data_IF_210158862298
#
_entry.id   IF_210158862298
#
_cell.length_a   1.000
_cell.length_b   1.000
_cell.length_c   1.000
_cell.angle_alpha   90.00
_cell.angle_beta   90.00
_cell.angle_gamma   90.00
#
_symmetry.space_group_name_H-M   'P 1'
#
loop_
_entity.id
_entity.type
_entity.pdbx_description
1 polymer ?
#
# COMPACT_ATOMS: atom_id res chain seq x y z
N UNK A 1 60.27 -17.03 58.73
CA UNK A 1 59.89 -16.15 57.35
C UNK A 1 58.84 -17.42 57.07
N UNK A 2 57.42 -16.67 56.83
CA UNK A 2 56.87 -15.68 56.52
C UNK A 2 56.86 -16.02 54.77
N UNK A 3 55.91 -16.31 54.36
CA UNK A 3 55.14 -16.36 53.08
C UNK A 3 54.72 -17.41 52.76
N UNK A 4 53.06 -17.51 52.02
CA UNK A 4 52.05 -16.34 51.91
C UNK A 4 50.88 -17.19 51.54
N UNK A 5 49.91 -17.17 52.25
CA UNK A 5 48.78 -16.68 51.92
C UNK A 5 48.27 -16.27 50.44
N UNK A 6 47.28 -17.39 49.97
CA UNK A 6 46.10 -16.69 48.46
C UNK A 6 46.09 -17.89 47.83
N UNK A 7 44.85 -19.04 48.12
CA UNK A 7 44.91 -20.05 47.59
C UNK A 7 43.12 -19.96 47.30
N UNK A 8 42.73 -19.03 48.04
CA UNK A 8 41.49 -18.79 48.29
C UNK A 8 40.38 -17.43 47.81
N UNK A 9 40.69 -17.11 46.48
CA UNK A 9 40.30 -16.10 45.67
C UNK A 9 40.35 -15.73 44.42
N UNK A 10 40.19 -17.29 43.79
CA UNK A 10 39.76 -16.64 42.09
C UNK A 10 38.65 -18.06 41.53
N UNK A 11 38.03 -18.40 42.57
CA UNK A 11 36.46 -19.14 42.56
C UNK A 11 35.17 -18.30 42.26
N UNK A 12 35.53 -16.84 42.86
CA UNK A 12 34.67 -15.52 42.91
C UNK A 12 34.66 -14.91 42.32
N UNK A 13 34.52 -14.66 41.20
CA UNK A 13 34.18 -13.28 40.23
C UNK A 13 34.27 -13.94 38.74
N UNK A 14 33.14 -14.86 38.24
CA UNK A 14 32.66 -14.97 36.93
C UNK A 14 31.29 -15.31 36.84
N UNK A 15 30.63 -14.27 37.86
CA UNK A 15 29.23 -14.08 37.64
C UNK A 15 29.37 -12.77 37.06
N UNK A 16 29.48 -13.38 35.74
CA UNK A 16 29.06 -11.76 34.75
C UNK A 16 28.18 -10.82 35.07
N UNK A 17 28.01 -9.44 34.58
CA UNK A 17 27.48 -8.90 35.42
C UNK A 17 26.29 -8.85 35.12
N UNK A 18 25.30 -9.68 35.15
CA UNK A 18 23.35 -9.56 35.44
C UNK A 18 23.07 -9.02 35.99
N UNK A 19 22.82 -7.77 35.85
CA UNK A 19 22.20 -6.83 37.17
C UNK A 19 20.87 -7.37 37.64
N UNK A 20 21.13 -7.56 38.98
CA UNK A 20 19.51 -7.75 39.98
C UNK A 20 18.69 -7.10 39.89
N UNK A 21 17.83 -8.07 39.18
CA UNK A 21 16.56 -7.88 38.99
C UNK A 21 15.49 -6.67 39.96
N UNK A 22 15.76 -5.17 39.66
CA UNK A 22 14.89 -4.28 40.84
C UNK A 22 13.58 -5.27 41.42
N UNK A 23 12.59 -4.39 42.20
CA UNK A 23 11.91 -5.09 43.35
C UNK A 23 10.51 -4.75 41.77
N UNK A 24 10.66 -3.66 41.34
CA UNK A 24 9.27 -3.56 40.53
C UNK A 24 9.72 -4.62 38.99
N UNK A 25 10.49 -4.62 38.47
CA UNK A 25 11.02 -5.77 37.33
C UNK A 25 10.33 -7.18 38.27
N UNK A 26 10.76 -7.76 38.64
CA UNK A 26 10.10 -8.91 39.76
C UNK A 26 8.48 -9.19 40.30
N UNK A 27 7.95 -7.78 39.92
CA UNK A 27 6.52 -7.42 40.28
C UNK A 27 5.95 -7.57 39.01
N UNK A 28 6.78 -6.69 38.12
CA UNK A 28 6.24 -7.25 37.00
C UNK A 28 6.24 -8.45 36.04
N UNK A 29 7.39 -9.50 36.36
CA UNK A 29 7.48 -11.03 35.99
C UNK A 29 6.43 -11.22 36.11
N UNK A 30 6.16 -11.50 37.55
CA UNK A 30 4.79 -12.19 38.41
C UNK A 30 3.30 -11.94 37.73
N UNK A 31 3.58 -10.11 37.60
CA UNK A 31 1.78 -9.82 37.42
C UNK A 31 1.70 -10.12 35.60
N UNK A 32 2.84 -10.37 34.59
CA UNK A 32 2.93 -11.12 33.90
C UNK A 32 2.22 -12.73 33.60
N UNK A 33 3.25 -13.28 34.84
CA UNK A 33 2.88 -14.94 34.85
C UNK A 33 1.64 -15.17 35.06
N UNK A 34 0.75 -14.19 35.73
CA UNK A 34 -0.73 -14.29 35.90
C UNK A 34 -1.46 -13.36 35.28
N UNK A 35 -1.27 -13.39 33.99
CA UNK A 35 -2.05 -12.15 33.29
C UNK A 35 -2.58 -11.07 33.25
N UNK A 36 -2.30 -10.45 34.82
CA UNK A 36 -2.28 -9.07 34.92
C UNK A 36 -1.53 -8.54 34.19
N UNK A 37 -2.05 -8.13 32.71
CA UNK A 37 -0.90 -7.35 31.84
C UNK A 37 -0.98 -6.30 32.02
N UNK A 38 -1.98 -5.49 32.14
CA UNK A 38 -2.14 -3.99 32.88
C UNK A 38 -1.21 -3.61 34.09
N UNK A 39 -0.80 -4.70 34.84
CA UNK A 39 -0.39 -4.42 35.66
C UNK A 39 1.31 -4.57 35.94
N UNK A 40 1.29 -5.43 35.39
CA UNK A 40 3.14 -5.83 34.67
C UNK A 40 3.50 -4.49 33.94
N UNK A 41 2.77 -3.96 32.79
CA UNK A 41 2.97 -2.75 32.13
C UNK A 41 3.36 -1.34 32.84
N UNK A 42 2.64 -1.59 33.81
CA UNK A 42 3.16 -0.57 34.95
C UNK A 42 4.12 -0.33 36.25
N UNK A 43 4.43 -2.11 36.05
CA UNK A 43 5.42 -2.43 37.52
C UNK A 43 6.80 -2.18 36.01
N UNK A 44 6.63 -2.38 34.60
CA UNK A 44 7.58 -2.30 34.02
C UNK A 44 7.96 -0.93 33.55
N UNK A 45 7.27 -0.53 33.42
CA UNK A 45 6.70 1.39 33.45
C UNK A 45 8.00 2.08 34.57
N UNK A 46 7.69 1.65 36.05
CA UNK A 46 7.94 2.11 37.29
C UNK A 46 9.54 1.49 37.34
N UNK A 47 10.04 0.25 36.74
CA UNK A 47 11.00 -0.25 36.67
C UNK A 47 12.16 0.43 35.54
N UNK A 48 11.67 1.12 34.55
CA UNK A 48 12.20 1.91 33.69
C UNK A 48 12.77 3.12 33.99
N UNK A 49 11.67 3.91 34.91
CA UNK A 49 12.13 4.69 35.33
C UNK A 49 13.24 5.23 36.25
N UNK A 50 13.46 3.80 36.79
CA UNK A 50 15.05 3.78 37.86
C UNK A 50 16.20 3.24 37.24
N UNK A 51 15.84 2.95 36.07
CA UNK A 51 17.17 2.90 35.39
C UNK A 51 18.15 1.27 35.64
N UNK A 52 17.58 0.48 36.23
CA UNK A 52 18.31 -0.32 36.61
C UNK A 52 17.40 -1.52 35.99
N UNK A 53 17.66 -2.69 34.91
CA UNK A 53 16.62 -3.11 33.81
C UNK A 53 17.96 -4.32 33.82
N UNK A 54 17.15 -5.80 34.17
CA UNK A 54 17.74 -6.54 33.59
C UNK A 54 17.77 -6.83 32.09
N UNK A 55 18.82 -7.91 31.48
CA UNK A 55 18.81 -8.26 30.21
C UNK A 55 17.27 -8.52 29.74
N UNK A 56 16.20 -9.45 30.53
CA UNK A 56 15.38 -10.12 30.42
C UNK A 56 13.86 -8.53 30.22
N UNK A 57 14.62 -7.90 30.86
CA UNK A 57 12.86 -6.94 31.20
C UNK A 57 12.40 -5.89 30.08
N UNK A 58 13.54 -6.34 28.60
CA UNK A 58 12.70 -5.72 27.32
C UNK A 58 11.75 -6.74 26.07
N UNK A 59 12.36 -8.07 26.76
CA UNK A 59 11.39 -8.96 26.08
C UNK A 59 10.15 -9.27 26.96
N UNK A 60 10.08 -9.22 28.49
CA UNK A 60 9.24 -9.42 29.28
C UNK A 60 7.99 -8.46 28.77
N UNK A 61 8.45 -7.03 29.07
CA UNK A 61 7.78 -6.02 29.02
C UNK A 61 7.05 -5.91 27.54
N UNK A 62 8.09 -6.01 26.62
CA UNK A 62 7.07 -6.30 25.30
C UNK A 62 6.06 -7.34 24.92
N UNK A 63 6.11 -8.94 25.72
CA UNK A 63 5.71 -9.91 25.75
C UNK A 63 4.16 -9.25 26.92
N UNK A 64 4.10 -8.37 27.54
CA UNK A 64 3.14 -7.91 28.77
C UNK A 64 1.87 -6.90 27.62
N UNK A 65 3.03 -6.24 26.72
CA UNK A 65 2.23 -5.10 25.83
C UNK A 65 1.61 -5.75 24.75
N UNK A 66 2.08 -7.21 24.23
CA UNK A 66 1.64 -8.13 23.10
C UNK A 66 0.36 -8.77 23.44
N UNK A 67 0.50 -9.06 24.64
CA UNK A 67 -0.47 -9.99 25.24
C UNK A 67 -1.59 -8.94 25.85
N UNK A 68 -1.44 -8.01 25.93
CA UNK A 68 -2.61 -6.68 26.48
C UNK A 68 -3.25 -6.68 25.27
N UNK A 69 -2.64 -6.60 24.01
CA UNK A 69 -3.37 -5.92 23.06
C UNK A 69 -4.22 -6.77 22.77
N UNK A 70 -3.84 -8.43 22.71
CA UNK A 70 -4.19 -9.47 22.44
C UNK A 70 -6.23 -9.88 23.16
N UNK A 71 -5.77 -9.61 24.62
CA UNK A 71 -6.54 -8.92 25.05
C UNK A 71 -7.73 -7.89 24.80
N UNK A 72 -7.30 -7.10 24.51
CA UNK A 72 -8.09 -6.20 24.20
C UNK A 72 -8.68 -6.13 22.97
N UNK A 73 -7.91 -6.82 21.76
CA UNK A 73 -8.61 -7.16 20.61
C UNK A 73 -9.60 -8.11 20.90
N UNK A 74 -9.69 -9.38 21.64
CA UNK A 74 -10.69 -10.36 22.41
C UNK A 74 -12.18 -8.99 22.81
N UNK A 75 -12.09 -8.31 23.09
CA UNK A 75 -13.07 -7.63 23.40
C UNK A 75 -13.84 -6.23 22.53
N UNK A 76 -13.02 -5.49 21.96
CA UNK A 76 -13.32 -4.75 21.13
C UNK A 76 -11.83 -4.50 20.01
N UNK A 77 -11.73 -5.46 19.01
CA UNK A 77 -11.36 -5.63 17.83
C UNK A 77 -10.62 -4.31 17.46
N UNK A 78 -11.33 -3.18 17.62
CA UNK A 78 -11.07 -1.75 16.78
C UNK A 78 -11.19 -0.98 18.11
N UNK A 79 -10.57 -1.11 19.09
CA UNK A 79 -10.07 -0.54 20.53
C UNK A 79 -8.78 0.50 19.74
N UNK A 80 -8.35 1.51 20.11
CA UNK A 80 -7.93 2.56 19.87
C UNK A 80 -6.39 1.87 20.73
N UNK A 81 -6.62 1.07 22.06
CA UNK A 81 -5.79 0.87 23.01
C UNK A 81 -4.74 -0.50 22.11
N UNK A 82 -4.94 -0.88 20.92
CA UNK A 82 -4.57 -2.23 20.91
C UNK A 82 -3.05 -1.50 19.67
N UNK A 83 -3.46 -0.62 19.37
CA UNK A 83 -2.58 0.46 18.64
C UNK A 83 -1.58 0.55 19.84
N UNK A 84 -2.00 1.43 20.47
CA UNK A 84 -1.01 1.93 21.60
C UNK A 84 -0.47 0.93 22.47
N UNK A 85 -0.77 -0.05 22.52
CA UNK A 85 0.19 -1.35 22.52
C UNK A 85 1.08 -1.93 22.14
N UNK A 86 0.76 -1.55 20.93
CA UNK A 86 1.98 -2.42 19.53
C UNK A 86 2.89 -1.19 19.63
N UNK A 87 2.98 0.14 19.20
CA UNK A 87 3.69 1.35 19.07
C UNK A 87 4.44 0.88 20.45
N UNK A 88 4.27 1.13 21.78
CA UNK A 88 4.96 1.08 22.76
C UNK A 88 5.95 0.05 22.74
N UNK A 89 5.39 -2.13 21.67
CA UNK A 89 5.75 -2.66 21.84
C UNK A 89 6.91 -2.34 20.83
N UNK A 90 6.68 -1.98 19.34
CA UNK A 90 7.47 -1.61 18.71
C UNK A 90 8.76 -0.80 18.94
N UNK A 91 8.68 0.23 19.70
CA UNK A 91 9.59 1.17 20.07
C UNK A 91 10.99 0.17 21.04
N UNK A 92 10.14 -0.48 22.08
CA UNK A 92 11.29 -1.78 22.15
C UNK A 92 11.78 -3.19 21.57
N UNK A 93 11.37 -2.92 20.31
CA UNK A 93 11.48 -4.16 19.71
C UNK A 93 13.25 -4.59 19.30
N UNK A 94 14.39 -3.52 19.51
CA UNK A 94 15.63 -2.70 19.36
C UNK A 94 15.86 -3.87 20.25
N UNK A 95 15.31 -3.76 21.65
CA UNK A 95 16.50 -4.70 22.54
C UNK A 95 15.60 -5.76 23.43
N UNK A 96 14.76 -5.81 22.39
CA UNK A 96 14.28 -7.37 22.27
C UNK A 96 15.38 -8.91 21.90
N UNK A 97 15.83 -9.60 22.52
CA UNK A 97 16.59 -10.65 22.24
C UNK A 97 16.04 -11.83 22.00
N UNK A 98 14.54 -11.87 22.73
CA UNK A 98 14.27 -13.14 22.49
C UNK A 98 13.42 -13.86 21.55
N UNK A 99 13.67 -14.30 20.42
CA UNK A 99 13.25 -14.82 19.31
C UNK A 99 11.75 -15.30 19.08
N UNK A 100 11.31 -16.17 20.43
CA UNK A 100 9.89 -16.53 20.99
C UNK A 100 9.16 -14.90 21.11
N UNK A 101 9.50 -14.25 22.07
CA UNK A 101 8.65 -12.78 21.92
C UNK A 101 8.49 -12.20 20.75
N UNK A 102 9.73 -11.94 19.46
CA UNK A 102 9.65 -11.58 18.51
C UNK A 102 8.76 -12.31 17.79
N UNK A 103 8.71 -13.28 17.67
CA UNK A 103 7.33 -14.40 17.65
C UNK A 103 5.82 -14.12 17.43
N UNK A 104 5.84 -14.19 18.54
CA UNK A 104 4.48 -13.44 19.64
C UNK A 104 3.83 -12.41 19.14
N UNK A 105 4.79 -10.89 19.01
CA UNK A 105 4.83 -9.59 18.67
C UNK A 105 4.24 -9.95 17.36
N UNK A 106 5.15 -10.40 16.72
CA UNK A 106 4.35 -10.48 14.71
C UNK A 106 3.24 -11.31 14.53
N UNK A 107 3.01 -12.25 15.22
CA UNK A 107 2.22 -13.18 15.24
C UNK A 107 1.36 -12.56 15.10
N UNK A 108 0.77 -12.04 16.20
CA UNK A 108 -0.19 -11.72 16.81
C UNK A 108 -0.51 -10.24 16.42
N UNK A 109 0.47 -9.11 15.90
CA UNK A 109 -0.28 -8.10 15.05
C UNK A 109 -0.68 -8.59 14.00
N UNK A 110 -0.31 -9.81 13.51
CA UNK A 110 -0.88 -10.27 11.51
C UNK A 110 -2.17 -10.64 12.32
N UNK A 111 -2.24 -11.72 12.97
CA UNK A 111 -3.85 -11.98 13.32
C UNK A 111 -5.04 -10.78 14.24
N UNK A 112 -4.31 -10.07 14.33
CA UNK A 112 -5.02 -9.08 14.55
C UNK A 112 -5.62 -8.24 13.20
N UNK A 113 -4.65 -7.95 12.22
CA UNK A 113 -4.60 -6.99 10.72
C UNK A 113 -5.74 -7.99 10.07
N UNK A 114 -5.31 -9.78 10.27
CA UNK A 114 -6.44 -10.83 9.61
C UNK A 114 -7.54 -10.35 9.98
N UNK A 115 -7.93 -10.47 11.32
CA UNK A 115 -9.40 -10.38 12.15
C UNK A 115 -9.86 -9.30 11.82
N UNK A 116 -9.28 -7.66 11.60
CA UNK A 116 -10.22 -6.67 10.73
C UNK A 116 -10.40 -6.13 9.83
N UNK A 117 -9.55 -6.80 8.67
CA UNK A 117 -10.14 -7.41 7.78
C UNK A 117 -10.85 -7.85 7.29
N UNK A 118 -11.49 -9.02 8.21
CA UNK A 118 -12.54 -9.76 7.85
C UNK A 118 -13.97 -9.08 8.22
N UNK A 119 -13.56 -7.76 8.95
CA UNK A 119 -14.85 -7.31 9.81
C UNK A 119 -15.59 -7.15 8.47
N UNK A 120 -17.30 -7.20 8.94
CA UNK A 120 -17.88 -6.74 7.27
C UNK A 120 -18.55 -5.29 7.75
N UNK A 121 -19.17 -4.52 6.91
CA UNK A 121 -19.60 -3.14 6.91
C UNK A 121 -17.84 -1.95 6.85
N UNK A 122 -17.22 -2.31 7.10
CA UNK A 122 -15.74 -1.67 7.37
C UNK A 122 -15.26 -0.73 5.91
N UNK A 123 -14.92 0.40 6.35
CA UNK A 123 -14.43 1.00 5.08
C UNK A 123 -13.54 0.67 4.68
N UNK A 124 -12.90 0.96 3.60
CA UNK A 124 -11.97 0.60 2.08
C UNK A 124 -10.65 1.05 3.42
N UNK A 125 -10.57 2.26 4.45
CA UNK A 125 -9.43 2.88 4.43
C UNK A 125 -8.80 2.04 5.85
N UNK A 126 -10.01 1.31 6.35
CA UNK A 126 -9.84 0.49 7.43
C UNK A 126 -9.46 -0.82 7.15
N UNK A 127 -9.51 -1.30 6.00
CA UNK A 127 -8.95 -2.74 5.49
C UNK A 127 -7.61 -2.72 5.02
N UNK A 128 -7.46 -1.20 4.38
CA UNK A 128 -6.37 -0.79 4.12
C UNK A 128 -5.05 -1.05 4.75
N UNK A 129 -5.70 0.32 6.68
CA UNK A 129 -5.15 -0.28 7.73
C UNK A 129 -4.85 -1.57 8.35
N UNK A 130 -5.76 -2.63 8.26
CA UNK A 130 -5.83 -3.88 8.47
C UNK A 130 -4.39 -4.52 7.65
N UNK A 131 -4.54 -4.54 7.05
CA UNK A 131 -3.42 -5.03 5.86
C UNK A 131 -2.12 -4.49 5.86
N UNK A 132 -1.75 -3.47 6.40
CA UNK A 132 -0.52 -2.57 6.69
C UNK A 132 -0.16 -3.11 7.85
N UNK A 133 -0.95 -3.26 8.78
CA UNK A 133 -0.68 -4.19 9.92
C UNK A 133 0.30 -5.39 10.25
N UNK A 134 -0.38 -6.28 8.82
CA UNK A 134 0.40 -7.98 8.50
C UNK A 134 1.34 -7.32 7.92
N UNK A 135 1.42 -6.76 6.46
CA UNK A 135 2.98 -6.08 6.19
C UNK A 135 3.85 -5.07 7.09
N UNK A 136 3.34 -5.04 8.18
CA UNK A 136 4.77 -4.21 9.05
C UNK A 136 5.28 -5.59 9.62
N UNK A 137 4.22 -6.28 10.68
CA UNK A 137 4.51 -7.48 10.76
C UNK A 137 5.71 -8.08 10.04
N UNK A 138 5.36 -8.58 9.02
CA UNK A 138 5.96 -9.29 8.29
C UNK A 138 7.99 -8.81 8.30
N UNK A 139 7.58 -7.40 7.64
CA UNK A 139 8.83 -6.62 7.51
C UNK A 139 9.56 -6.52 9.40
N UNK A 140 8.91 -6.43 10.41
CA UNK A 140 9.44 -6.79 11.59
C UNK A 140 10.20 -8.18 11.80
N UNK A 141 9.46 -8.91 11.12
CA UNK A 141 9.82 -10.92 11.12
C UNK A 141 11.12 -11.26 10.01
N UNK A 142 11.32 -10.34 8.90
CA UNK A 142 12.12 -10.29 8.29
C UNK A 142 13.43 -9.56 9.23
N UNK A 143 13.47 -8.44 9.78
CA UNK A 143 14.24 -7.60 10.67
C UNK A 143 15.13 -8.26 11.67
N UNK A 144 14.54 -9.14 12.47
CA UNK A 144 14.31 -9.88 13.44
C UNK A 144 14.93 -11.03 13.46
N UNK A 145 14.30 -12.04 12.12
CA UNK A 145 14.57 -13.20 11.85
C UNK A 145 13.79 -14.55 12.48
N UNK A 146 12.84 -13.82 12.70
CA UNK A 146 11.53 -14.66 13.81
C UNK A 146 10.59 -14.79 13.30
N UNK A 147 9.47 -15.75 13.00
CA UNK A 147 8.53 -15.54 12.92
C UNK A 147 7.81 -15.57 11.12
N UNK A 148 8.72 -15.29 10.41
CA UNK A 148 8.50 -14.60 9.27
C UNK A 148 7.70 -15.69 8.04
N UNK A 149 7.66 -16.80 8.27
CA UNK A 149 6.80 -17.72 7.81
C UNK A 149 5.26 -18.11 7.83
N UNK A 150 4.85 -17.48 9.50
CA UNK A 150 3.90 -17.89 10.19
C UNK A 150 3.13 -16.28 10.04
N UNK A 151 4.23 -15.59 9.07
CA UNK A 151 3.17 -14.10 9.18
C UNK A 151 3.22 -14.13 7.73
N UNK A 152 3.68 -14.92 6.88
CA UNK A 152 3.31 -14.73 5.26
C UNK A 152 1.98 -15.74 5.27
N UNK A 153 1.72 -16.91 6.00
CA UNK A 153 0.50 -17.67 6.32
C UNK A 153 -0.71 -16.64 6.61
N UNK A 154 -0.49 -16.16 7.19
CA UNK A 154 -1.55 -15.22 7.51
C UNK A 154 -2.24 -14.09 6.69
N UNK A 155 -0.47 -13.67 5.97
CA UNK A 155 -1.04 -12.62 5.17
C UNK A 155 -1.74 -13.28 3.60
N UNK A 156 -1.29 -14.48 3.38
CA UNK A 156 -1.89 -15.05 2.17
C UNK A 156 -3.41 -15.79 3.13
N UNK A 157 -3.65 -16.01 3.67
CA UNK A 157 -4.97 -16.33 4.36
C UNK A 157 -5.84 -15.29 4.88
N UNK A 158 -5.15 -14.05 4.84
CA UNK A 158 -6.28 -12.59 5.21
C UNK A 158 -6.64 -12.16 3.32
N UNK A 159 -5.44 -12.59 2.11
CA UNK A 159 -5.93 -11.93 1.20
C UNK A 159 -6.78 -13.11 0.32
N UNK A 160 -6.75 -13.78 0.84
CA UNK A 160 -7.82 -15.43 -0.06
C UNK A 160 -9.75 -14.60 0.69
N UNK A 161 -9.16 -14.64 1.60
CA UNK A 161 -10.27 -14.32 2.24
C UNK A 161 -11.14 -13.23 1.93
N UNK A 162 -10.08 -12.26 1.92
CA UNK A 162 -10.56 -10.98 1.01
C UNK A 162 -11.00 -10.86 -0.45
N UNK A 163 -10.12 -11.52 -0.89
CA UNK A 163 -10.39 -12.00 -2.61
C UNK A 163 -11.99 -12.89 -3.04
N UNK A 164 -12.06 -13.80 -2.42
CA UNK A 164 -13.11 -14.73 -2.10
C UNK A 164 -14.39 -13.94 -1.46
N UNK A 165 -14.19 -13.28 -0.56
CA UNK A 165 -15.62 -12.26 -0.65
C UNK A 165 -15.81 -11.01 -1.40
N UNK A 166 -15.13 -10.38 -2.07
CA UNK A 166 -15.41 -9.09 -2.60
C UNK A 166 -15.31 -9.57 -3.93
N UNK A 167 -14.61 -9.79 -4.78
CA UNK A 167 -13.95 -10.51 -6.09
C UNK A 167 -14.97 -10.46 -7.30
N UNK A 168 -16.00 -11.65 -6.78
CA UNK A 168 -17.23 -12.03 -7.54
C UNK A 168 -18.19 -10.54 -7.83
N UNK A 169 -18.40 -10.11 -6.87
CA UNK A 169 -19.49 -8.84 -6.78
C UNK A 169 -18.66 -7.56 -7.79
N UNK A 170 -17.70 -7.31 -7.43
CA UNK A 170 -16.41 -6.25 -8.34
C UNK A 170 -16.69 -6.55 -9.84
N UNK A 171 -16.34 -8.11 -10.23
CA UNK A 171 -16.80 -8.54 -11.53
C UNK A 171 -17.86 -8.18 -12.24
N UNK A 172 -19.04 -8.62 -11.07
CA UNK A 172 -20.43 -8.32 -11.58
C UNK A 172 -20.94 -7.03 -11.62
N UNK A 173 -20.50 -6.00 -11.48
CA UNK A 173 -20.33 -5.02 -11.64
C UNK A 173 -21.13 -4.84 -12.92
N UNK A 174 -21.85 -3.97 -13.05
CA UNK A 174 -22.81 -3.59 -14.90
C UNK A 174 -21.84 -2.57 -15.61
N UNK A 175 -21.59 -1.22 -14.30
CA UNK A 175 -20.85 -0.31 -14.86
C UNK A 175 -18.98 -0.65 -14.99
N UNK A 176 -18.35 -0.46 -16.30
CA UNK A 176 -16.80 -1.14 -16.65
C UNK A 176 -16.09 -0.07 -16.02
N UNK A 177 -16.60 0.50 -15.21
CA UNK A 177 -15.35 1.62 -14.56
C UNK A 177 -15.55 1.40 -13.46
N UNK A 178 -16.70 1.43 -12.57
CA UNK A 178 -17.01 0.99 -11.05
C UNK A 178 -16.38 -0.27 -11.31
N UNK A 179 -16.16 -1.79 -11.93
CA UNK A 179 -15.99 -2.93 -12.07
C UNK A 179 -14.41 -2.78 -11.67
N UNK A 180 -13.80 -1.97 -12.62
CA UNK A 180 -12.30 -1.65 -12.82
C UNK A 180 -11.79 -1.14 -11.11
N UNK A 181 -12.49 -0.41 -10.67
CA UNK A 181 -12.62 0.66 -9.71
C UNK A 181 -11.98 -0.39 -8.71
N UNK A 182 -13.51 -1.43 -8.48
CA UNK A 182 -13.47 -2.01 -7.08
C UNK A 182 -12.13 -3.19 -7.54
N UNK A 183 -12.09 -3.43 -8.84
CA UNK A 183 -11.13 -4.95 -8.72
C UNK A 183 -9.56 -4.00 -8.50
N UNK A 184 -9.54 -2.82 -8.44
CA UNK A 184 -8.24 -2.04 -8.28
C UNK A 184 -8.22 -1.97 -6.82
N UNK A 185 -9.13 -1.70 -6.02
CA UNK A 185 -9.09 -1.69 -4.72
C UNK A 185 -8.57 -3.29 -4.39
N UNK A 186 -9.10 -4.14 -4.80
CA UNK A 186 -9.05 -5.33 -3.89
C UNK A 186 -7.23 -6.03 -4.93
N UNK A 187 -7.04 -5.29 -5.43
CA UNK A 187 -5.48 -5.73 -5.93
C UNK A 187 -4.24 -4.68 -5.28
N UNK A 188 -5.00 -3.43 -4.66
CA UNK A 188 -3.88 -3.37 -3.71
C UNK A 188 -3.90 -4.42 -2.10
N UNK A 189 -4.93 -5.12 -1.78
CA UNK A 189 -4.60 -5.79 -1.03
C UNK A 189 -3.78 -7.26 -1.43
N UNK A 190 -4.22 -7.25 -2.47
CA UNK A 190 -4.15 -9.04 -3.46
C UNK A 190 -3.93 -8.61 -4.86
N UNK A 191 -2.13 -8.21 -4.47
CA UNK A 191 -1.62 -7.56 -5.92
C UNK A 191 -0.87 -9.12 -6.71
N UNK A 192 -1.23 -9.58 -5.87
CA UNK A 192 0.36 -11.47 -6.27
C UNK A 192 -1.32 -12.39 -7.15
N UNK A 193 -2.34 -11.94 -6.32
CA UNK A 193 -3.53 -12.98 -6.49
C UNK A 193 -3.50 -13.13 -8.05
N UNK A 194 -3.66 -14.37 -8.48
CA UNK A 194 -3.61 -15.06 -9.52
C UNK A 194 -5.23 -14.37 -10.60
N UNK A 195 -6.43 -15.07 -9.37
CA UNK A 195 -7.42 -14.63 -10.18
C UNK A 195 -8.06 -12.78 -10.13
N UNK A 196 -7.22 -12.08 -8.82
CA UNK A 196 -7.25 -11.07 -9.15
C UNK A 196 -6.55 -10.41 -10.85
N UNK A 197 -5.46 -10.79 -10.69
CA UNK A 197 -4.85 -10.16 -11.77
C UNK A 197 -5.47 -10.55 -13.00
N UNK A 198 -5.94 -11.48 -12.82
CA UNK A 198 -6.73 -12.08 -14.17
C UNK A 198 -8.03 -10.79 -14.57
N UNK A 199 -8.71 -10.80 -13.25
CA UNK A 199 -10.25 -10.04 -13.30
C UNK A 199 -9.74 -8.69 -13.95
N UNK A 200 -8.56 -8.03 -13.42
CA UNK A 200 -8.09 -6.66 -14.03
C UNK A 200 -7.71 -6.83 -15.19
N UNK A 201 -6.66 -7.75 -15.36
CA UNK A 201 -6.08 -7.60 -17.14
C UNK A 201 -7.66 -7.65 -17.82
N UNK A 202 -8.47 -8.19 -17.92
CA UNK A 202 -9.61 -8.52 -18.29
C UNK A 202 -10.69 -7.29 -18.42
N UNK A 203 -11.07 -6.80 -17.23
CA UNK A 203 -11.35 -5.40 -16.77
C UNK A 203 -10.66 -4.38 -17.74
N UNK A 204 -9.17 -4.22 -17.93
CA UNK A 204 -8.67 -2.99 -18.58
C UNK A 204 -8.79 -3.47 -20.19
N UNK A 205 -8.58 -4.78 -20.43
CA UNK A 205 -9.28 -4.82 -21.98
C UNK A 205 -10.23 -3.85 -22.42
N UNK A 206 -11.44 -4.16 -21.32
CA UNK A 206 -12.61 -3.79 -21.81
C UNK A 206 -12.95 -2.37 -21.81
N UNK A 207 -11.58 -1.89 -20.79
CA UNK A 207 -12.03 -0.70 -20.51
C UNK A 207 -10.87 0.61 -21.27
N UNK A 208 -9.98 -0.38 -21.68
CA UNK A 208 -9.17 0.89 -23.02
C UNK A 208 -9.43 1.92 -23.44
N UNK A 209 -11.30 2.40 -23.85
CA UNK A 209 -11.27 3.26 -24.83
C UNK A 209 -12.15 4.21 -23.52
N UNK A 210 -12.32 4.00 -22.04
CA UNK A 210 -12.83 4.32 -21.41
C UNK A 210 -11.51 5.69 -20.67
N UNK A 211 -12.16 6.89 -20.34
CA UNK A 211 -11.70 7.38 -18.76
C UNK A 211 -11.70 6.76 -18.10
N UNK A 212 -10.90 6.51 -17.02
CA UNK A 212 -11.18 5.72 -15.63
C UNK A 212 -11.33 6.98 -14.63
N UNK A 213 -12.49 7.96 -14.36
CA UNK A 213 -12.72 8.92 -13.95
C UNK A 213 -13.87 8.51 -13.17
N UNK A 214 -12.96 8.32 -11.94
CA UNK A 214 -13.81 7.87 -10.43
C UNK A 214 -14.83 8.83 -9.98
N UNK A 215 -16.39 8.71 -9.50
CA UNK A 215 -17.00 9.65 -9.17
C UNK A 215 -18.02 9.09 -8.26
N UNK A 216 -19.18 10.11 -8.53
CA UNK A 216 -20.51 9.60 -7.47
C UNK A 216 -21.29 8.05 -7.82
N UNK A 217 -20.69 7.54 -8.96
CA UNK A 217 -21.16 6.25 -9.14
C UNK A 217 -20.59 5.19 -8.42
N UNK A 218 -19.72 5.57 -7.83
CA UNK A 218 -18.54 4.90 -7.58
C UNK A 218 -19.17 4.05 -5.82
N UNK A 219 -20.29 4.95 -5.49
CA UNK A 219 -20.87 5.29 -4.22
C UNK A 219 -20.58 5.35 -2.92
N UNK A 220 -18.99 5.76 -2.96
CA UNK A 220 -18.47 6.14 -1.87
C UNK A 220 -17.13 6.56 -2.22
N UNK A 221 -16.51 7.73 -1.25
CA UNK A 221 -15.60 8.49 -1.21
C UNK A 221 -14.29 7.71 -2.50
N UNK A 222 -13.72 8.42 -3.72
CA UNK A 222 -12.46 7.51 -4.09
C UNK A 222 -11.70 7.66 -3.35
N UNK A 223 -10.78 6.40 -3.67
CA UNK A 223 -9.47 6.75 -2.73
C UNK A 223 -8.32 7.01 -3.78
N UNK A 224 -7.66 7.99 -2.78
CA UNK A 224 -6.24 8.66 -3.89
C UNK A 224 -4.87 7.35 -3.80
N UNK A 225 -5.37 5.93 -3.29
CA UNK A 225 -3.96 4.93 -3.56
C UNK A 225 -4.56 4.18 -5.23
N UNK A 226 -5.91 4.28 -5.14
CA UNK A 226 -6.50 3.98 -6.40
C UNK A 226 -6.29 4.81 -7.62
N UNK A 227 -7.03 6.41 -7.20
CA UNK A 227 -6.87 7.74 -8.30
C UNK A 227 -5.44 8.69 -7.52
N UNK A 228 -4.70 8.28 -8.82
CA UNK A 228 -3.19 9.50 -7.58
C UNK A 228 -2.73 9.58 -9.07
N UNK A 229 -3.53 9.89 -10.54
CA UNK A 229 -2.86 10.37 -11.67
C UNK A 229 -3.21 11.40 -11.71
N UNK A 230 -2.60 12.64 -11.87
CA UNK A 230 -2.50 13.92 -12.58
C UNK A 230 -3.29 13.90 -14.00
N UNK A 231 -3.12 12.95 -14.56
CA UNK A 231 -3.91 12.71 -15.83
C UNK A 231 -4.88 11.67 -16.22
N UNK A 232 -6.12 11.67 -16.68
CA UNK A 232 -6.61 10.69 -17.00
C UNK A 232 -6.67 10.33 -18.55
N UNK A 233 -6.00 8.69 -18.86
CA UNK A 233 -6.30 8.65 -20.46
C UNK A 233 -7.21 7.28 -21.06
N UNK A 234 -7.62 7.52 -22.33
CA UNK A 234 -8.64 6.72 -22.79
C UNK A 234 -7.88 6.68 -24.41
N UNK A 235 -7.82 5.02 -24.73
CA UNK A 235 -7.18 4.69 -25.89
C UNK A 235 -8.57 3.94 -26.86
N UNK A 236 -9.17 4.82 -27.57
CA UNK A 236 -10.18 4.54 -27.98
C UNK A 236 -10.16 3.54 -29.40
N UNK A 237 -9.32 3.68 -30.20
CA UNK A 237 -9.18 2.93 -31.27
C UNK A 237 -7.38 2.27 -31.33
N UNK A 238 -7.15 1.40 -30.46
CA UNK A 238 -5.93 0.30 -30.69
C UNK A 238 -6.08 -0.25 -31.14
N UNK A 239 -4.93 -0.44 -31.76
CA UNK A 239 -4.23 -1.41 -32.78
C UNK A 239 -2.95 -1.88 -32.05
N UNK A 240 -3.02 -3.36 -31.74
CA UNK A 240 -2.10 -3.84 -31.44
C UNK A 240 -2.05 -5.18 -32.37
N UNK A 241 -0.45 -5.15 -32.72
CA UNK A 241 0.39 -5.87 -33.95
C UNK A 241 1.86 -6.48 -33.21
N UNK A 242 2.50 -7.71 -33.68
CA UNK A 242 3.36 -8.18 -33.31
C UNK A 242 4.40 -7.13 -33.70
N UNK A 243 5.13 -6.53 -32.12
CA UNK A 243 5.93 -5.61 -32.59
C UNK A 243 5.44 -4.27 -32.63
N UNK A 244 4.20 -3.62 -32.60
CA UNK A 244 3.61 -2.22 -32.69
C UNK A 244 2.32 -1.80 -32.16
N UNK A 245 1.86 -1.09 -31.45
CA UNK A 245 1.58 -0.59 -31.27
C UNK A 245 0.69 0.88 -31.71
N UNK A 246 -0.32 1.31 -32.14
CA UNK A 246 -0.73 2.53 -32.62
C UNK A 246 -2.45 2.57 -32.06
N UNK A 247 -2.73 4.28 -32.79
CA UNK A 247 -4.10 4.42 -32.45
C UNK A 247 -4.70 5.78 -31.65
N UNK A 248 -5.45 6.16 -31.54
CA UNK A 248 -6.05 6.95 -31.00
C UNK A 248 -5.80 7.06 -29.48
N UNK A 249 -4.50 8.29 -28.82
CA UNK A 249 -4.66 8.17 -27.24
C UNK A 249 -5.69 9.46 -27.11
N UNK A 250 -6.00 9.66 -25.90
CA UNK A 250 -6.82 10.81 -24.97
C UNK A 250 -6.61 11.24 -24.14
N UNK A 251 -6.69 12.54 -23.73
CA UNK A 251 -6.56 13.11 -22.58
C UNK A 251 -7.32 13.66 -22.29
N UNK A 252 -7.51 13.31 -20.79
CA UNK A 252 -8.05 14.80 -19.82
C UNK A 252 -7.00 15.05 -18.63
N UNK A 253 -7.22 16.44 -18.51
CA UNK A 253 -6.32 16.98 -17.41
C UNK A 253 -7.06 17.36 -16.19
N UNK A 254 -6.97 16.28 -15.17
CA UNK A 254 -7.34 16.35 -13.71
C UNK A 254 -6.36 17.05 -12.86
N UNK A 255 -5.55 17.39 -13.66
CA UNK A 255 -4.53 18.50 -12.59
C UNK A 255 -4.81 19.57 -11.90
N UNK A 256 -6.05 20.23 -12.64
CA UNK A 256 -6.12 21.73 -12.10
C UNK A 256 -5.43 22.64 -12.71
N UNK A 257 -4.33 21.90 -13.57
CA UNK A 257 -3.20 22.87 -14.54
C UNK A 257 -3.38 22.67 -15.90
N UNK A 258 -3.38 23.88 -16.22
CA UNK A 258 -3.05 24.11 -18.00
C UNK A 258 -1.80 24.15 -18.36
N UNK A 259 -1.75 22.66 -19.35
CA UNK A 259 0.00 22.81 -19.86
C UNK A 259 -0.09 22.40 -21.34
N UNK A 260 0.92 22.27 -21.98
CA UNK A 260 1.24 21.74 -22.96
C UNK A 260 1.41 20.25 -23.42
N UNK A 261 0.26 19.66 -23.53
CA UNK A 261 0.52 18.17 -23.89
C UNK A 261 1.59 17.90 -25.25
N UNK A 262 2.52 17.47 -24.97
CA UNK A 262 3.99 17.08 -25.66
C UNK A 262 3.94 15.54 -25.79
N UNK A 263 3.45 15.12 -27.39
CA UNK A 263 3.56 13.90 -27.81
C UNK A 263 4.63 13.09 -27.33
N UNK A 264 6.31 13.38 -27.32
CA UNK A 264 7.10 13.10 -27.31
C UNK A 264 7.59 12.64 -25.51
N UNK A 265 7.00 12.71 -25.11
CA UNK A 265 6.80 12.09 -23.70
C UNK A 265 5.97 11.19 -23.37
N UNK A 266 5.02 10.88 -24.11
CA UNK A 266 3.82 9.47 -24.67
C UNK A 266 4.96 8.24 -24.54
N UNK A 267 5.34 7.56 -23.76
CA UNK A 267 6.01 6.13 -23.54
C UNK A 267 5.19 5.65 -23.57
N UNK A 268 5.30 3.95 -24.02
CA UNK A 268 5.06 2.73 -23.98
C UNK A 268 5.72 2.25 -22.76
N UNK A 269 5.28 1.26 -21.65
CA UNK A 269 6.12 0.38 -20.89
C UNK A 269 5.45 -0.94 -20.57
N UNK A 270 6.45 -1.55 -20.80
CA UNK A 270 6.24 -3.24 -20.98
C UNK A 270 6.48 -3.55 -19.34
N UNK A 271 5.89 -5.46 -19.56
CA UNK A 271 5.76 -5.67 -18.40
C UNK A 271 7.21 -5.96 -17.55
N UNK A 272 8.06 -5.66 -18.38
CA UNK A 272 9.22 -5.82 -17.40
C UNK A 272 10.36 -4.53 -17.20
N UNK A 273 9.57 -3.67 -17.47
CA UNK A 273 10.23 -1.98 -17.43
C UNK A 273 11.08 -1.63 -18.37
N UNK A 274 10.64 -2.30 -19.90
CA UNK A 274 11.53 -1.47 -20.94
C UNK A 274 10.13 -0.46 -21.73
N UNK A 275 10.91 0.58 -22.23
CA UNK A 275 10.32 2.09 -23.02
C UNK A 275 10.19 1.90 -23.88
N UNK A 276 9.81 2.49 -25.02
CA UNK A 276 9.53 3.26 -25.82
C UNK A 276 8.49 3.96 -25.84
N UNK A 277 9.39 5.32 -26.72
CA UNK A 277 8.43 6.53 -26.88
C UNK A 277 7.66 6.47 -28.09
N UNK A 278 6.66 7.17 -28.03
CA UNK A 278 6.01 7.44 -28.93
C UNK A 278 6.38 8.09 -30.43
N UNK A 279 5.76 7.65 -31.30
CA UNK A 279 5.85 8.32 -32.45
C UNK A 279 4.56 8.61 -33.21
N UNK A 280 4.43 10.02 -33.54
CA UNK A 280 3.30 10.68 -33.44
C UNK A 280 3.40 12.66 -32.78
N UNK A 281 2.66 13.54 -33.89
CA UNK A 281 2.66 15.05 -33.75
C UNK A 281 1.56 15.97 -34.20
N UNK A 282 1.08 14.59 -34.27
CA UNK A 282 -0.67 15.64 -34.59
C UNK A 282 -1.63 14.78 -34.20
N UNK A 283 -3.05 15.80 -33.82
CA UNK A 283 -3.94 15.96 -32.87
C UNK A 283 -4.43 16.73 -32.64
N UNK A 284 -5.68 16.78 -31.88
CA UNK A 284 -6.79 17.57 -31.62
C UNK A 284 -6.69 18.03 -30.22
N UNK A 285 -6.94 19.13 -29.54
CA UNK A 285 -7.30 19.69 -27.84
C UNK A 285 -8.81 20.62 -28.44
N UNK A 286 -9.64 20.42 -27.43
CA UNK A 286 -10.63 21.27 -26.85
C UNK A 286 -10.54 22.50 -26.73
N UNK A 287 -11.26 23.48 -27.30
CA UNK A 287 -10.85 24.97 -27.01
C UNK A 287 -12.35 25.60 -27.28
N UNK A 288 -12.49 26.51 -26.40
CA UNK A 288 -13.71 27.35 -26.47
C UNK A 288 -13.49 28.60 -27.56
N UNK A 289 -14.68 28.54 -28.31
CA UNK A 289 -14.52 29.24 -29.39
C UNK A 289 -15.75 30.47 -29.59
N UNK A 290 -15.38 31.62 -29.52
CA UNK A 290 -16.83 32.42 -29.86
C UNK A 290 -17.27 32.56 -30.99
N UNK A 291 -18.15 32.03 -30.87
CA UNK A 291 -19.30 31.59 -32.40
C UNK A 291 -20.14 32.53 -32.46
N UNK A 292 -20.69 32.88 -33.81
CA UNK A 292 -21.99 34.21 -33.88
C UNK A 292 -22.02 35.35 -34.35
N UNK A 293 -22.30 36.45 -34.49
CA UNK A 293 -23.10 36.97 -34.97
C UNK A 293 -21.99 38.49 -33.77
N UNK A 294 -21.51 39.53 -34.05
CA UNK A 294 -20.71 40.52 -33.45
C UNK A 294 -21.59 40.91 -32.39
N UNK A 295 -22.11 41.01 -30.99
CA UNK A 295 -23.09 41.57 -29.97
C UNK A 295 -23.90 40.35 -29.74
N UNK A 296 -23.29 39.17 -30.30
CA UNK A 296 -24.17 38.14 -29.90
C UNK A 296 -23.99 36.26 -30.36
N UNK A 297 -22.64 36.84 -29.62
CA UNK A 297 -21.50 35.80 -29.79
C UNK A 297 -22.17 34.53 -28.27
N UNK A 298 -21.92 33.47 -28.95
CA UNK A 298 -21.87 31.99 -27.37
C UNK A 298 -20.34 31.26 -27.52
N UNK A 299 -20.33 31.40 -26.51
CA UNK A 299 -18.96 30.49 -26.35
C UNK A 299 -19.38 28.67 -26.60
N UNK A 300 -18.59 28.20 -27.74
CA UNK A 300 -18.80 26.56 -27.94
C UNK A 300 -17.39 25.94 -27.78
N UNK A 301 -17.56 24.69 -27.54
CA UNK A 301 -16.29 23.98 -27.46
C UNK A 301 -16.17 23.35 -28.59
N UNK A 302 -14.90 23.61 -29.49
CA UNK A 302 -14.68 22.69 -30.55
C UNK A 302 -13.36 22.42 -30.57
N UNK A 303 -13.14 20.98 -31.19
CA UNK A 303 -11.98 20.64 -31.42
C UNK A 303 -10.67 21.33 -32.41
N UNK A 304 -9.79 21.78 -32.22
CA UNK A 304 -9.01 22.17 -32.40
C UNK A 304 -7.69 21.22 -32.93
N UNK A 305 -7.21 21.50 -34.35
CA UNK A 305 -5.85 20.54 -34.66
C UNK A 305 -4.77 21.23 -34.29
N UNK A 306 -3.80 20.35 -34.17
CA UNK A 306 -2.28 20.69 -33.60
C UNK A 306 -1.70 19.44 -34.56
N UNK A 307 -0.38 20.78 -34.53
CA UNK A 307 1.16 19.67 -34.93
C UNK A 307 2.05 20.18 -33.82
N UNK A 308 2.82 19.07 -33.53
CA UNK A 308 3.94 19.50 -32.50
C UNK A 308 3.36 19.15 -30.80
N UNK A 309 2.70 20.07 -30.36
CA UNK A 309 2.22 20.26 -29.07
C UNK A 309 0.98 20.43 -28.93
N UNK A 310 -0.06 20.15 -28.09
CA UNK A 310 -1.63 20.85 -27.91
C UNK A 310 -1.23 21.50 -26.50
N UNK A 311 -2.68 22.24 -26.48
CA UNK A 311 -3.28 22.85 -25.28
C UNK A 311 -4.09 22.05 -24.29
N UNK A 312 -3.93 21.45 -23.65
CA UNK A 312 -4.23 20.67 -22.57
C UNK A 312 -4.82 21.03 -21.32
N UNK A 313 -5.67 22.03 -21.37
CA UNK A 313 -6.54 22.98 -20.85
C UNK A 313 -7.25 22.28 -19.51
N UNK A 314 -7.31 22.44 -18.01
CA UNK A 314 -8.52 21.74 -17.31
C UNK A 314 -9.81 21.70 -18.12
N UNK A 315 -10.42 20.71 -17.53
CA UNK A 315 -11.95 20.09 -18.22
C UNK A 315 -11.82 20.37 -19.66
N UNK A 316 -10.44 19.99 -20.76
CA UNK A 316 -10.55 19.70 -22.06
C UNK A 316 -10.02 18.97 -22.02
N UNK A 317 -10.20 17.74 -23.06
CA UNK A 317 -9.78 16.64 -23.84
C UNK A 317 -9.01 17.24 -24.79
N UNK A 318 -7.82 16.45 -24.80
CA UNK A 318 -6.11 16.09 -25.88
C UNK A 318 -6.72 14.92 -26.38
N UNK A 319 -6.45 15.00 -27.83
CA UNK A 319 -6.36 13.98 -28.17
C UNK A 319 -5.04 13.75 -29.37
N UNK A 320 -4.03 12.51 -29.62
CA UNK A 320 -2.99 12.54 -30.28
C UNK A 320 -3.32 11.45 -30.91
N UNK A 321 -2.76 11.21 -32.34
CA UNK A 321 -2.54 9.83 -32.80
C UNK A 321 -1.04 9.41 -32.59
N UNK A 322 -0.72 7.99 -32.18
CA UNK A 322 0.65 8.23 -31.57
C UNK A 322 0.76 6.26 -32.62
N UNK A 323 2.01 5.89 -32.56
CA UNK A 323 2.10 4.71 -32.87
C UNK A 323 3.87 4.65 -31.95
N UNK A 324 3.88 3.26 -31.92
CA UNK A 324 5.10 2.61 -31.23
C UNK A 324 5.41 1.55 -32.32
N UNK A 325 6.49 1.33 -31.59
CA UNK A 325 7.34 0.73 -32.17
C UNK A 325 8.24 -0.39 -31.41
N UNK A 326 8.07 -1.85 -31.45
CA UNK A 326 9.05 -2.68 -30.67
C UNK A 326 9.55 -3.89 -30.41
N UNK A 327 10.54 -4.23 -30.34
CA UNK A 327 10.89 -6.07 -30.22
C UNK A 327 10.21 -6.83 -30.05
N UNK A 328 10.11 -8.21 -30.22
CA UNK A 328 9.58 -9.39 -30.28
C UNK A 328 8.94 -9.83 -28.47
N UNK A 329 10.11 -9.56 -28.00
CA UNK A 329 9.91 -10.30 -26.22
C UNK A 329 9.51 -8.37 -25.49
N UNK A 330 9.24 -7.72 -26.29
CA UNK A 330 8.20 -6.74 -25.39
C UNK A 330 6.91 -6.42 -25.39
N UNK A 331 6.48 -6.75 -24.10
CA UNK A 331 4.55 -7.06 -23.55
C UNK A 331 4.75 -5.85 -22.98
N UNK A 332 3.25 -5.07 -23.75
CA UNK A 332 3.11 -4.17 -23.64
C UNK A 332 2.28 -4.36 -21.88
N UNK A 333 2.10 -2.69 -21.40
CA UNK A 333 1.68 -3.52 -19.79
C UNK A 333 0.76 -1.80 -19.64
N UNK A 334 1.44 -0.76 -20.02
CA UNK A 334 1.14 0.86 -20.01
C UNK A 334 1.20 1.74 -20.75
N UNK A 335 0.49 3.03 -20.96
CA UNK A 335 0.86 4.06 -21.50
C UNK A 335 0.96 4.96 -20.36
N UNK A 336 2.41 5.54 -20.35
CA UNK A 336 2.33 6.92 -19.30
C UNK A 336 2.83 8.15 -20.19
N UNK A 337 2.40 8.95 -19.65
CA UNK A 337 2.64 10.69 -19.82
C UNK A 337 2.93 11.14 -18.51
N UNK A 338 4.25 12.11 -18.56
CA UNK A 338 4.37 12.42 -17.45
C UNK A 338 5.38 13.84 -17.67
N UNK A 339 4.93 14.78 -17.29
CA UNK A 339 5.29 16.50 -17.80
C UNK A 339 5.80 16.85 -16.07
N UNK A 340 5.33 18.14 -15.63
CA UNK A 340 6.48 19.07 -14.25
C UNK A 340 4.93 18.96 -13.98
N UNK A 341 3.67 18.59 -14.16
CA UNK A 341 2.54 19.27 -13.64
C UNK A 341 1.97 17.74 -12.90
N UNK A 342 2.26 17.09 -13.55
CA UNK A 342 1.81 15.72 -13.43
C UNK A 342 1.78 14.31 -13.80
N UNK A 343 1.39 13.23 -13.83
CA UNK A 343 1.91 11.81 -14.56
C UNK A 343 0.62 11.14 -14.86
N UNK A 344 0.10 10.49 -15.56
CA UNK A 344 -1.24 9.66 -15.90
C UNK A 344 -0.69 8.12 -16.24
N UNK A 345 -1.49 7.21 -16.22
CA UNK A 345 -1.16 6.13 -16.46
C UNK A 345 -2.87 5.15 -16.99
N UNK A 346 -2.53 4.70 -18.38
CA UNK A 346 -3.54 3.67 -18.89
C UNK A 346 -2.41 2.56 -18.94
N UNK A 347 -3.08 1.73 -18.34
CA UNK A 347 -3.07 0.09 -18.25
C UNK A 347 -4.15 -0.49 -19.50
N UNK A 348 -3.42 -1.06 -20.02
CA UNK A 348 -3.86 -2.11 -21.20
C UNK A 348 -4.28 -3.53 -21.50
N UNK A 349 -3.83 -3.94 -19.91
CA UNK A 349 -4.39 -5.15 -19.90
C UNK A 349 -3.10 -6.26 -20.38
N UNK A 350 -2.84 -7.40 -20.43
CA UNK A 350 -2.08 -8.23 -20.76
C UNK A 350 -3.02 -9.32 -21.66
#
# INVERSE_FOLDING_TARGET
MKKLFIASLAAAVAFTMVGCKGTNEKRGDEHLKEGRYRNAINSYLEAKKKGSMSDEFYDNFTLALVRAAETEAKKDLNSDLINGYFDKASVNMAEVQNADVVQEYVTTLANIGKMQAAQEGMDYGTIVNAFAKIDTALVTAKAKGAGEAAVKAIRTEAENAYVAKNLSEAVGESDPVVSEYQIMKIAEMAPENADVKAALNKSRKGTRGYFLIFGEQIGEPVSRRVDKWGYVMAFPTIKIAPGSLSGELQFWASTGNNTELDPSKIKLVSTDGKEVFAKGNSGWCEAEVLVGKKGQEKIEKKKQSFKGKGKLMNEFQCSVNISFSFAKDFVPDYIEYKDEFGIGRKYLGQ
#
